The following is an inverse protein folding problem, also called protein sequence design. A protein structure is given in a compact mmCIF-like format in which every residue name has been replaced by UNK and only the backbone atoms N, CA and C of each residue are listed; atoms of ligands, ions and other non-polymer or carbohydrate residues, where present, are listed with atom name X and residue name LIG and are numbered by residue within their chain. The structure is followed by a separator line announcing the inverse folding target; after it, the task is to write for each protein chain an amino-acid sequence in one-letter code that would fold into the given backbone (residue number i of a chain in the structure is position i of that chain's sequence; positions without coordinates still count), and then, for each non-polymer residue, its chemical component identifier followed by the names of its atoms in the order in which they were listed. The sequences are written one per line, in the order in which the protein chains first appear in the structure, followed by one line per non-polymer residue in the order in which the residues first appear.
data_IF_911989179944
#
_entry.id   IF_911989179944
#
_cell.length_a   1.000
_cell.length_b   1.000
_cell.length_c   1.000
_cell.angle_alpha   90.00
_cell.angle_beta   90.00
_cell.angle_gamma   90.00
#
_symmetry.space_group_name_H-M   'P 1'
#
loop_
_entity.id
_entity.type
_entity.pdbx_description
1 polymer ?
#
# COMPACT_ATOMS: atom_id res chain seq x y z
N UNK A 1 49.56 -29.25 -14.05
CA UNK A 1 48.41 -29.51 -14.66
C UNK A 1 47.17 -28.06 -14.62
N UNK A 2 47.92 -27.25 -14.79
CA UNK A 2 47.00 -25.75 -14.59
C UNK A 2 46.73 -25.10 -16.06
N UNK A 3 47.61 -25.17 -17.14
CA UNK A 3 46.72 -24.77 -18.75
C UNK A 3 44.82 -24.52 -18.22
N UNK A 4 44.00 -25.57 -18.21
CA UNK A 4 42.70 -25.67 -18.50
C UNK A 4 41.54 -25.03 -17.12
N UNK A 5 42.65 -24.44 -16.38
CA UNK A 5 42.35 -23.92 -15.31
C UNK A 5 41.64 -22.00 -15.83
N UNK A 6 42.80 -21.42 -16.22
CA UNK A 6 42.61 -20.54 -16.42
C UNK A 6 41.43 -20.01 -17.45
N UNK A 7 41.15 -20.86 -18.56
CA UNK A 7 40.04 -20.38 -19.68
C UNK A 7 38.50 -20.53 -18.84
N UNK A 8 38.53 -21.49 -18.18
CA UNK A 8 37.22 -21.71 -17.04
C UNK A 8 37.04 -20.76 -16.11
N UNK A 9 37.81 -20.32 -15.65
CA UNK A 9 37.82 -18.84 -14.82
C UNK A 9 37.19 -17.54 -15.81
N UNK A 10 38.06 -17.42 -16.36
CA UNK A 10 38.21 -15.89 -17.64
C UNK A 10 36.25 -16.42 -18.12
N UNK A 11 36.39 -17.36 -18.49
CA UNK A 11 35.27 -17.09 -18.95
C UNK A 11 33.70 -17.20 -18.04
N UNK A 12 33.72 -17.65 -16.71
CA UNK A 12 32.73 -17.71 -16.02
C UNK A 12 32.90 -16.10 -15.23
N UNK A 13 33.65 -15.32 -15.45
CA UNK A 13 33.93 -13.72 -14.93
C UNK A 13 33.24 -13.05 -15.96
N UNK A 14 33.72 -13.43 -17.53
CA UNK A 14 33.29 -12.44 -18.62
C UNK A 14 31.92 -13.00 -19.02
N UNK A 15 31.44 -14.08 -18.90
CA UNK A 15 29.73 -14.04 -19.43
C UNK A 15 29.32 -13.62 -18.10
N UNK A 16 29.29 -13.43 -16.64
CA UNK A 16 28.41 -12.49 -15.71
C UNK A 16 28.91 -10.90 -16.50
N UNK A 17 29.69 -10.73 -16.66
CA UNK A 17 30.13 -9.51 -17.30
C UNK A 17 29.51 -8.74 -18.50
N UNK A 18 29.69 -9.66 -19.56
CA UNK A 18 29.36 -9.39 -20.66
C UNK A 18 27.78 -9.46 -20.84
N UNK A 19 27.10 -9.99 -19.60
CA UNK A 19 25.30 -10.28 -19.15
C UNK A 19 25.45 -8.94 -18.78
N UNK A 20 25.88 -8.56 -17.52
CA UNK A 20 26.12 -7.38 -17.04
C UNK A 20 25.95 -5.94 -17.80
N UNK A 21 26.70 -5.91 -18.96
CA UNK A 21 27.00 -5.32 -19.69
C UNK A 21 25.75 -4.98 -20.54
N UNK A 22 25.13 -5.91 -21.14
CA UNK A 22 24.35 -5.75 -22.11
C UNK A 22 23.05 -5.71 -21.28
N UNK A 23 22.47 -5.83 -20.04
CA UNK A 23 21.76 -5.36 -19.20
C UNK A 23 21.96 -3.51 -18.64
N UNK A 24 23.12 -3.56 -18.42
CA UNK A 24 23.34 -2.14 -18.16
C UNK A 24 23.29 -1.23 -19.70
N UNK A 25 23.53 -1.42 -20.48
CA UNK A 25 23.40 -1.30 -22.46
C UNK A 25 21.36 -0.93 -22.29
N UNK A 26 20.93 -2.03 -22.21
CA UNK A 26 19.55 -2.08 -22.40
C UNK A 26 18.80 -1.08 -21.44
N UNK A 27 19.53 -0.79 -20.29
CA UNK A 27 18.51 -0.46 -19.52
C UNK A 27 19.16 1.51 -19.96
N UNK A 28 20.44 1.61 -20.20
CA UNK A 28 20.46 2.79 -20.80
C UNK A 28 19.80 3.38 -22.47
N UNK A 29 19.41 2.23 -23.06
CA UNK A 29 19.05 2.39 -24.67
C UNK A 29 17.61 2.22 -24.68
N UNK A 30 16.67 2.39 -23.36
CA UNK A 30 15.35 2.80 -23.30
C UNK A 30 14.35 4.20 -23.14
N UNK A 31 15.98 5.19 -23.90
CA UNK A 31 15.14 5.96 -24.65
C UNK A 31 15.03 6.18 -26.28
N UNK A 32 14.00 5.78 -25.94
CA UNK A 32 13.53 5.76 -27.17
C UNK A 32 13.13 7.61 -27.65
N UNK A 33 13.51 8.43 -28.27
CA UNK A 33 14.22 9.76 -28.37
C UNK A 33 13.71 9.78 -29.84
N UNK A 34 12.28 9.56 -30.10
CA UNK A 34 11.55 10.08 -31.46
C UNK A 34 10.44 10.53 -30.99
N UNK A 35 10.33 11.34 -30.44
CA UNK A 35 9.47 12.86 -29.74
C UNK A 35 10.47 13.48 -29.31
N UNK A 36 9.53 14.81 -30.17
CA UNK A 36 10.44 16.58 -29.86
C UNK A 36 10.15 16.71 -27.97
N UNK A 37 10.05 16.12 -27.11
CA UNK A 37 9.89 16.33 -25.78
C UNK A 37 10.97 15.76 -24.89
N UNK A 38 11.65 16.97 -24.64
CA UNK A 38 12.63 16.97 -23.55
C UNK A 38 12.08 15.98 -22.06
N UNK A 39 12.72 14.72 -21.70
CA UNK A 39 12.17 14.04 -20.68
C UNK A 39 12.84 14.95 -19.20
N UNK A 40 11.91 15.52 -18.20
CA UNK A 40 12.06 15.97 -16.87
C UNK A 40 13.57 15.10 -16.33
N UNK A 41 14.32 16.81 -16.04
CA UNK A 41 15.97 16.03 -15.24
C UNK A 41 15.14 15.00 -14.24
N UNK A 42 16.44 14.06 -14.76
CA UNK A 42 16.95 13.15 -13.87
C UNK A 42 18.07 13.43 -12.55
N UNK A 43 17.40 13.09 -11.73
CA UNK A 43 18.20 13.48 -10.16
C UNK A 43 19.57 13.07 -10.52
N UNK A 44 20.94 13.71 -10.06
CA UNK A 44 22.01 12.92 -10.22
C UNK A 44 22.28 11.44 -8.91
N UNK A 45 23.16 10.70 -8.46
CA UNK A 45 23.93 9.65 -7.89
C UNK A 45 22.76 8.61 -7.96
N UNK A 46 22.40 8.08 -9.38
CA UNK A 46 21.48 7.05 -9.51
C UNK A 46 22.51 5.72 -9.80
N UNK A 47 22.78 4.78 -9.00
CA UNK A 47 23.56 3.71 -9.25
C UNK A 47 23.03 2.66 -10.68
N UNK A 48 23.85 1.71 -10.94
CA UNK A 48 23.39 0.92 -11.88
C UNK A 48 22.96 -0.09 -11.11
N UNK A 49 21.50 -0.40 -12.12
CA UNK A 49 20.86 -1.53 -11.24
C UNK A 49 19.85 -0.80 -10.35
N UNK A 50 20.33 -0.18 -8.96
CA UNK A 50 19.63 -0.23 -8.08
C UNK A 50 19.24 1.27 -7.73
N UNK A 51 19.51 2.35 -8.55
CA UNK A 51 19.33 3.89 -8.81
C UNK A 51 19.34 4.21 -7.67
N UNK A 52 18.01 5.41 -7.22
CA UNK A 52 17.94 5.99 -6.09
C UNK A 52 17.68 5.26 -4.65
N UNK A 53 17.32 3.62 -4.87
CA UNK A 53 17.21 3.04 -3.46
C UNK A 53 17.51 3.39 -2.22
N UNK A 54 19.05 3.61 -2.85
CA UNK A 54 20.14 3.94 -1.39
C UNK A 54 20.08 5.03 -0.56
N UNK A 55 19.39 6.28 -1.71
CA UNK A 55 19.26 7.80 -1.34
C UNK A 55 18.00 7.15 -0.43
N UNK A 56 16.33 6.74 -0.39
CA UNK A 56 15.54 6.63 0.15
C UNK A 56 15.60 5.45 1.07
N UNK A 57 16.60 4.46 1.29
CA UNK A 57 16.39 3.60 2.43
C UNK A 57 17.84 4.30 3.86
N UNK A 58 18.13 5.48 3.15
CA UNK A 58 19.08 6.37 4.54
C UNK A 58 18.08 6.51 5.91
N UNK A 59 19.04 7.02 6.50
CA UNK A 59 18.35 7.72 8.23
C UNK A 59 17.23 8.13 8.07
N UNK A 60 17.34 9.18 7.11
CA UNK A 60 15.89 10.05 6.79
C UNK A 60 14.54 9.60 6.40
N UNK A 61 13.85 10.17 6.94
CA UNK A 61 12.45 9.57 5.38
C UNK A 61 12.46 10.05 4.09
N UNK A 62 11.53 9.03 3.54
CA UNK A 62 11.45 9.18 1.56
C UNK A 62 11.25 10.50 1.25
N UNK A 63 10.58 11.03 2.69
CA UNK A 63 9.25 12.60 1.42
C UNK A 63 10.11 13.46 1.76
N UNK A 64 11.51 13.80 3.21
CA UNK A 64 11.93 14.74 3.27
C UNK A 64 13.10 14.74 2.32
N UNK A 65 13.85 13.40 1.98
CA UNK A 65 14.99 13.33 0.95
C UNK A 65 14.51 13.92 -0.28
N UNK A 66 12.96 13.31 -0.94
CA UNK A 66 12.78 13.89 -2.41
C UNK A 66 12.33 15.62 -2.10
N UNK A 67 11.67 15.90 -0.68
CA UNK A 67 11.49 17.71 -0.69
C UNK A 67 12.95 17.92 -0.92
N UNK A 68 13.95 17.81 -0.40
CA UNK A 68 15.58 18.36 -0.34
C UNK A 68 16.15 18.17 -1.93
N UNK A 69 15.63 17.00 -2.91
CA UNK A 69 15.79 16.96 -4.37
C UNK A 69 14.96 17.60 -5.26
N UNK A 70 13.45 18.24 -4.88
CA UNK A 70 12.27 18.79 -5.19
C UNK A 70 13.13 20.23 -5.49
N UNK A 71 13.75 20.77 -4.49
CA UNK A 71 14.40 22.03 -4.23
C UNK A 71 15.26 22.63 -4.92
N UNK A 72 15.98 21.18 -5.41
CA UNK A 72 17.39 21.44 -6.41
C UNK A 72 17.01 21.08 -8.10
N UNK A 73 16.45 20.14 -8.08
CA UNK A 73 15.94 20.05 -9.54
C UNK A 73 14.63 20.45 -9.98
N UNK A 74 14.21 21.09 -9.08
CA UNK A 74 12.55 22.04 -9.13
C UNK A 74 11.26 21.13 -9.18
N UNK A 75 10.24 21.64 -9.82
CA UNK A 75 8.74 20.59 -9.26
C UNK A 75 8.74 19.58 -10.08
N UNK A 76 9.10 19.16 -11.08
CA UNK A 76 9.13 17.93 -11.68
C UNK A 76 10.39 17.13 -12.35
N UNK A 77 10.59 16.19 -12.18
CA UNK A 77 12.20 15.35 -11.71
C UNK A 77 11.78 14.52 -11.96
N UNK A 78 12.96 13.41 -12.70
CA UNK A 78 13.22 11.59 -12.69
C UNK A 78 14.00 11.17 -11.81
N UNK A 79 13.51 9.98 -10.63
CA UNK A 79 13.97 9.28 -9.73
C UNK A 79 14.05 7.39 -10.91
N UNK A 80 15.47 6.98 -9.90
CA UNK A 80 15.13 5.20 -10.43
C UNK A 80 15.06 4.90 -9.30
N UNK A 81 13.69 3.81 -9.44
CA UNK A 81 13.95 2.84 -8.39
C UNK A 81 14.13 1.13 -8.52
N UNK A 82 15.32 0.91 -8.51
CA UNK A 82 15.97 -0.15 -9.07
C UNK A 82 15.71 -0.12 -10.78
N UNK A 83 14.96 -1.32 -11.57
CA UNK A 83 15.31 -0.92 -12.70
C UNK A 83 14.18 0.08 -13.32
N UNK A 84 12.93 0.51 -12.13
CA UNK A 84 11.91 1.07 -12.47
C UNK A 84 12.12 2.54 -12.78
N UNK A 85 11.54 3.70 -13.80
CA UNK A 85 11.58 5.02 -13.47
C UNK A 85 10.45 5.82 -12.73
N UNK A 86 10.62 6.60 -11.79
CA UNK A 86 9.54 7.11 -11.15
C UNK A 86 9.50 9.11 -11.58
N UNK A 87 8.11 9.44 -11.77
CA UNK A 87 8.50 10.74 -11.83
C UNK A 87 8.40 11.27 -10.31
N UNK A 88 8.87 12.76 -9.45
CA UNK A 88 8.50 12.76 -8.76
C UNK A 88 7.82 14.56 -8.78
N UNK A 89 6.82 14.77 -8.63
CA UNK A 89 5.87 15.92 -8.85
C UNK A 89 6.06 16.88 -7.66
N UNK A 90 6.14 17.80 -7.40
CA UNK A 90 6.55 18.69 -6.31
C UNK A 90 6.12 20.27 -6.83
N UNK A 91 4.74 20.48 -5.95
CA UNK A 91 4.32 21.80 -6.54
C UNK A 91 2.97 21.97 -6.75
N UNK A 92 1.69 22.36 -6.59
CA UNK A 92 0.13 22.34 -6.50
C UNK A 92 0.23 22.71 -7.74
N UNK A 93 0.84 23.24 -8.97
CA UNK A 93 0.42 23.72 -10.08
C UNK A 93 0.57 22.26 -11.48
N UNK A 94 2.17 21.79 -11.04
CA UNK A 94 2.00 20.24 -11.16
C UNK A 94 0.79 19.25 -11.04
N UNK A 95 0.66 19.24 -9.36
CA UNK A 95 -0.45 18.21 -8.91
C UNK A 95 -1.88 18.59 -9.69
N UNK A 96 -2.11 20.24 -9.87
CA UNK A 96 -3.44 20.13 -10.29
C UNK A 96 -3.04 19.71 -11.84
N UNK A 97 -2.40 19.55 -12.25
CA UNK A 97 -2.36 19.43 -13.93
C UNK A 97 -2.10 17.80 -14.40
N UNK A 98 -1.68 17.04 -13.01
CA UNK A 98 -1.41 15.73 -12.84
C UNK A 98 -3.25 15.34 -12.92
N UNK A 99 -3.55 15.56 -11.91
CA UNK A 99 -4.77 15.15 -11.16
C UNK A 99 -6.16 15.30 -11.66
N UNK A 100 -6.31 16.87 -12.98
CA UNK A 100 -7.13 17.78 -13.46
C UNK A 100 -7.11 17.25 -14.89
N UNK A 101 -6.18 17.85 -15.46
CA UNK A 101 -6.22 17.75 -16.92
C UNK A 101 -5.73 16.15 -17.47
N UNK A 102 -4.99 15.66 -16.63
CA UNK A 102 -4.35 14.20 -16.96
C UNK A 102 -4.72 12.98 -15.72
N UNK A 103 -5.43 13.36 -15.57
CA UNK A 103 -6.02 12.32 -14.41
C UNK A 103 -5.80 11.05 -14.76
N UNK A 104 -6.40 10.60 -16.05
CA UNK A 104 -6.77 9.28 -16.09
C UNK A 104 -5.29 8.55 -16.50
N UNK A 105 -4.08 9.17 -17.18
CA UNK A 105 -2.91 8.65 -17.38
C UNK A 105 -2.58 8.30 -16.01
N UNK A 106 -2.86 9.53 -14.80
CA UNK A 106 -1.97 9.21 -13.51
C UNK A 106 -3.00 8.26 -12.61
N UNK A 107 -4.12 7.54 -13.37
CA UNK A 107 -4.95 6.88 -12.35
C UNK A 107 -4.76 5.44 -12.35
N UNK A 108 -3.44 4.93 -12.60
CA UNK A 108 -3.26 3.58 -12.82
C UNK A 108 -2.34 3.52 -11.08
N UNK A 109 -2.61 2.70 -10.85
CA UNK A 109 -1.18 2.15 -10.02
C UNK A 109 0.07 1.46 -9.83
N UNK A 110 1.27 1.55 -9.69
CA UNK A 110 2.27 1.04 -10.17
C UNK A 110 1.72 -0.76 -9.39
N UNK A 111 2.22 -1.52 -10.40
CA UNK A 111 2.42 -2.88 -9.54
C UNK A 111 3.48 -2.74 -8.31
N UNK A 112 3.02 -3.69 -7.48
CA UNK A 112 3.96 -4.47 -5.96
C UNK A 112 3.68 -5.71 -6.09
N UNK A 113 4.89 -6.63 -5.81
CA UNK A 113 5.21 -7.77 -5.08
C UNK A 113 3.73 -7.82 -3.96
N UNK A 114 3.44 -6.79 -2.63
CA UNK A 114 2.02 -6.57 -1.85
C UNK A 114 1.17 -6.56 -2.33
N UNK A 115 0.98 -5.64 -3.57
CA UNK A 115 -0.41 -6.03 -3.58
C UNK A 115 -0.83 -7.19 -4.60
N UNK A 116 0.21 -7.89 -5.16
CA UNK A 116 -0.24 -9.03 -5.43
C UNK A 116 -0.65 -9.70 -4.91
N UNK A 117 -0.04 -9.79 -3.40
CA UNK A 117 -0.65 -11.13 -2.41
C UNK A 117 -1.58 -10.96 -1.44
N UNK A 118 -1.57 -9.62 -0.92
CA UNK A 118 -1.98 -9.13 -0.09
C UNK A 118 -3.76 -8.61 -0.96
N UNK A 119 -4.19 -7.61 -1.76
CA UNK A 119 -4.63 -7.11 -2.27
C UNK A 119 -5.24 -8.34 -3.55
N UNK A 120 -5.67 -8.59 -2.99
CA UNK A 120 -6.72 -10.22 -3.70
C UNK A 120 -5.66 -9.63 -5.66
N UNK A 121 -4.59 -10.19 -6.09
CA UNK A 121 -4.07 -9.71 -7.57
C UNK A 121 -4.44 -8.27 -7.88
N UNK A 122 -4.47 -7.36 -7.37
CA UNK A 122 -5.00 -6.22 -7.46
C UNK A 122 -6.71 -5.91 -7.62
N UNK A 123 -7.08 -6.69 -7.15
CA UNK A 123 -8.59 -6.56 -7.22
C UNK A 123 -8.88 -5.79 -5.64
N UNK A 124 -8.67 -5.42 -4.64
CA UNK A 124 -8.86 -4.47 -3.85
C UNK A 124 -9.53 -3.43 -4.53
N UNK A 125 -10.32 -2.78 -3.76
CA UNK A 125 -10.79 -1.42 -4.37
C UNK A 125 -9.97 -0.61 -4.51
N UNK A 126 -9.08 -0.36 -3.28
CA UNK A 126 -8.15 0.87 -3.26
C UNK A 126 -6.83 0.51 -4.24
N UNK A 127 -6.89 0.06 -4.81
CA UNK A 127 -5.31 -0.59 -5.35
C UNK A 127 -5.69 -1.23 -7.32
N UNK A 128 -6.88 -1.57 -7.38
CA UNK A 128 -7.34 -1.76 -8.87
C UNK A 128 -6.70 -0.59 -9.75
N UNK A 129 -6.36 -1.42 -11.14
CA UNK A 129 -6.20 -0.53 -11.81
C UNK A 129 -7.61 0.34 -12.80
N UNK A 130 -7.17 1.15 -13.04
CA UNK A 130 -8.52 2.01 -13.73
C UNK A 130 -8.90 1.36 -14.80
N UNK A 131 -10.71 0.78 -14.26
CA UNK A 131 -11.21 0.00 -15.93
C UNK A 131 -12.52 0.21 -15.30
N UNK A 132 -13.65 -0.85 -16.07
CA UNK A 132 -15.14 -0.75 -15.76
C UNK A 132 -14.89 -1.06 -14.39
N UNK A 133 -14.40 -2.28 -13.75
CA UNK A 133 -14.52 -2.78 -12.46
C UNK A 133 -14.36 -1.65 -11.13
N UNK A 134 -13.56 -1.23 -11.47
CA UNK A 134 -13.08 0.04 -10.38
C UNK A 134 -13.67 0.81 -10.56
N UNK A 135 -14.52 1.51 -11.78
CA UNK A 135 -15.25 2.27 -11.79
C UNK A 135 -16.83 1.92 -10.95
N UNK A 136 -17.26 1.16 -11.18
CA UNK A 136 -18.31 0.12 -10.59
C UNK A 136 -18.17 0.31 -9.16
N UNK A 137 -16.95 -0.26 -8.40
CA UNK A 137 -16.66 -0.77 -7.21
C UNK A 137 -16.56 0.85 -6.84
N UNK A 138 -16.09 1.56 -7.09
CA UNK A 138 -16.30 3.32 -6.86
C UNK A 138 -17.82 3.90 -6.25
N UNK A 139 -18.57 3.43 -7.15
CA UNK A 139 -19.85 3.94 -7.31
C UNK A 139 -20.51 3.28 -6.24
N UNK A 140 -20.60 1.97 -5.53
CA UNK A 140 -21.11 1.32 -4.89
C UNK A 140 -20.31 1.72 -3.46
N UNK A 141 -19.13 2.05 -3.53
CA UNK A 141 -18.78 2.41 -1.85
C UNK A 141 -18.99 3.79 -1.79
N UNK A 142 -19.33 4.74 -3.18
CA UNK A 142 -19.24 6.05 -2.43
C UNK A 142 -21.03 5.88 -2.49
N UNK A 143 -21.90 5.51 -3.04
CA UNK A 143 -23.30 5.06 -2.69
C UNK A 143 -23.64 4.84 -1.68
N UNK A 144 -23.55 3.44 -1.08
CA UNK A 144 -23.67 2.82 0.00
C UNK A 144 -22.69 3.40 1.58
N UNK A 145 -21.57 3.16 1.43
CA UNK A 145 -20.97 3.10 2.30
C UNK A 145 -20.83 4.85 2.67
N UNK A 146 -20.00 5.14 1.77
CA UNK A 146 -19.60 7.04 2.17
C UNK A 146 -20.91 8.01 1.78
N UNK A 147 -21.56 7.72 1.75
CA UNK A 147 -23.32 9.05 1.25
C UNK A 147 -23.21 9.23 2.64
N UNK A 148 -23.76 10.12 2.03
CA UNK A 148 -24.74 11.45 3.35
C UNK A 148 -25.44 10.89 4.31
N UNK A 149 -26.26 10.25 3.69
CA UNK A 149 -27.28 9.36 4.20
C UNK A 149 -27.20 8.04 4.98
N UNK A 150 -25.80 7.45 5.07
CA UNK A 150 -25.21 6.22 5.28
C UNK A 150 -24.35 6.71 6.36
N UNK A 151 -23.68 8.21 6.74
CA UNK A 151 -23.26 8.41 7.42
C UNK A 151 -24.11 8.71 8.49
N UNK A 152 -25.02 9.64 8.48
CA UNK A 152 -25.75 9.97 9.26
C UNK A 152 -26.59 8.76 10.38
N UNK A 153 -26.97 7.70 9.28
CA UNK A 153 -27.67 6.94 9.98
C UNK A 153 -26.51 5.52 10.78
N UNK A 154 -25.60 5.93 10.20
CA UNK A 154 -24.09 5.53 11.10
C UNK A 154 -23.89 6.58 12.50
N UNK A 155 -24.61 7.69 12.41
CA UNK A 155 -23.80 8.17 13.63
C UNK A 155 -24.01 8.07 14.90
N UNK A 156 -25.11 7.50 15.26
CA UNK A 156 -25.27 6.94 16.49
C UNK A 156 -23.97 5.83 16.82
N UNK A 157 -23.64 5.30 16.10
CA UNK A 157 -22.83 3.88 16.49
C UNK A 157 -21.22 4.72 16.43
N UNK A 158 -20.48 6.05 15.70
CA UNK A 158 -19.84 6.72 16.18
C UNK A 158 -19.77 7.12 17.70
N UNK A 159 -20.63 8.05 18.04
CA UNK A 159 -21.38 8.37 19.09
C UNK A 159 -20.70 7.48 20.33
N UNK A 160 -21.50 6.19 19.94
CA UNK A 160 -21.46 4.84 20.74
C UNK A 160 -20.15 4.80 21.75
N UNK A 161 -19.35 4.59 20.03
CA UNK A 161 -17.95 4.02 20.41
C UNK A 161 -17.30 4.49 20.85
N UNK A 162 -16.96 6.64 20.70
CA UNK A 162 -16.34 7.51 21.17
C UNK A 162 -17.01 7.69 23.03
N UNK A 163 -18.17 7.62 23.43
CA UNK A 163 -18.28 7.41 24.32
C UNK A 163 -18.38 6.02 25.11
N UNK A 164 -17.72 4.99 25.30
CA UNK A 164 -17.23 3.79 25.43
C UNK A 164 -15.69 3.96 25.46
N UNK A 165 -15.04 4.77 25.05
CA UNK A 165 -13.42 4.74 24.51
C UNK A 165 -13.16 5.64 25.84
N UNK A 166 -14.58 6.96 26.14
CA UNK A 166 -13.64 8.42 27.11
C UNK A 166 -14.27 7.78 28.57
N UNK A 167 -15.04 6.78 28.16
CA UNK A 167 -15.38 5.96 29.55
C UNK A 167 -14.81 5.15 30.24
N UNK A 168 -14.22 4.17 29.25
CA UNK A 168 -12.72 3.78 29.43
C UNK A 168 -11.50 4.27 30.15
N UNK A 169 -11.31 5.33 29.49
CA UNK A 169 -10.29 6.33 30.03
C UNK A 169 -10.66 7.03 31.65
N UNK A 170 -12.05 7.47 31.82
CA UNK A 170 -12.28 7.51 33.05
C UNK A 170 -12.24 7.01 33.80
N UNK A 171 -13.16 5.02 33.92
CA UNK A 171 -12.53 4.46 34.69
C UNK A 171 -11.35 4.03 34.77
N UNK A 172 -10.10 4.00 34.08
CA UNK A 172 -8.76 3.97 34.46
C UNK A 172 -8.37 4.65 35.63
N UNK A 173 -8.49 6.13 35.00
CA UNK A 173 -8.35 7.71 36.01
C UNK A 173 -8.73 7.30 37.50
N UNK A 174 -10.62 6.89 37.21
CA UNK A 174 -11.12 6.57 39.03
C UNK A 174 -10.22 5.57 39.18
N UNK A 175 -9.21 4.57 38.99
CA UNK A 175 -9.01 3.60 39.82
C UNK A 175 -7.71 3.85 39.95
N UNK A 176 -6.87 4.99 39.10
CA UNK A 176 -5.32 5.44 39.51
C UNK A 176 -5.49 6.60 39.34
N UNK A 177 -4.90 7.92 40.18
CA UNK A 177 -4.99 8.82 40.49
C UNK A 177 -3.78 9.64 39.52
N UNK A 178 -2.64 8.67 39.26
CA UNK A 178 -1.61 9.27 38.03
C UNK A 178 -1.85 8.11 36.93
N UNK A 179 -3.14 8.44 36.36
CA UNK A 179 -3.27 7.34 35.27
C UNK A 179 -2.18 8.23 33.45
N UNK A 180 -1.61 7.52 33.33
CA UNK A 180 -0.77 7.60 31.90
C UNK A 180 -1.42 7.25 31.00
N UNK A 181 -1.84 7.42 29.87
CA UNK A 181 -2.58 7.38 28.56
C UNK A 181 -1.86 7.65 27.76
N UNK A 182 -1.75 6.24 26.63
CA UNK A 182 -0.78 6.37 25.23
C UNK A 182 -1.99 6.83 24.19
N UNK A 183 -1.96 7.77 23.87
CA UNK A 183 -2.94 8.00 23.12
C UNK A 183 -2.51 7.97 21.41
N UNK A 184 -1.78 7.18 21.22
CA UNK A 184 -1.72 6.53 19.86
C UNK A 184 -2.31 5.25 19.91
N UNK A 185 -2.20 4.53 21.22
CA UNK A 185 -2.37 3.55 21.37
C UNK A 185 -4.25 3.53 21.16
N UNK A 186 -4.69 4.74 21.77
CA UNK A 186 -6.21 4.69 22.07
C UNK A 186 -6.77 5.12 21.20
N UNK A 187 -6.04 5.64 20.20
CA UNK A 187 -6.84 6.18 18.67
C UNK A 187 -6.64 5.02 17.82
N UNK A 188 -5.45 4.50 17.49
CA UNK A 188 -5.75 3.17 16.89
C UNK A 188 -6.85 1.92 17.38
N UNK A 189 -6.80 1.49 18.42
CA UNK A 189 -8.10 1.23 18.99
C UNK A 189 -9.37 1.32 18.64
N UNK A 190 -9.78 3.31 18.81
CA UNK A 190 -11.12 3.71 18.85
C UNK A 190 -11.10 3.07 17.42
N UNK A 191 -10.24 3.84 16.29
CA UNK A 191 -10.02 3.47 14.94
C UNK A 191 -10.96 2.62 14.54
N UNK A 192 -9.90 1.25 15.05
CA UNK A 192 -10.25 -0.04 14.57
C UNK A 192 -11.70 -0.43 14.94
N UNK A 193 -12.12 -0.10 16.40
CA UNK A 193 -13.04 -0.72 16.56
C UNK A 193 -14.50 -0.20 16.42
N UNK A 194 -14.32 1.04 16.03
CA UNK A 194 -15.32 1.97 14.89
C UNK A 194 -15.37 1.22 13.46
N UNK A 195 -14.71 1.24 12.74
CA UNK A 195 -13.88 0.51 11.25
C UNK A 195 -15.16 -1.00 11.36
N UNK A 196 -14.45 -1.62 12.13
CA UNK A 196 -14.95 -2.90 12.68
C UNK A 196 -16.78 -3.07 12.66
N UNK A 197 -17.23 -2.07 13.79
CA UNK A 197 -18.50 -2.10 13.79
C UNK A 197 -19.41 -1.56 12.95
N UNK A 198 -18.65 -0.31 11.91
CA UNK A 198 -19.65 -0.27 10.35
C UNK A 198 -19.52 -1.34 9.90
N UNK A 199 -18.47 -1.93 9.34
CA UNK A 199 -18.25 -2.84 8.42
C UNK A 199 -19.50 -4.22 8.68
N UNK A 200 -18.59 -4.58 10.17
CA UNK A 200 -19.39 -5.90 10.65
C UNK A 200 -19.67 -6.26 11.52
N UNK A 201 -20.64 -4.82 12.11
CA UNK A 201 -21.65 -4.26 12.58
C UNK A 201 -21.24 -5.19 14.41
N UNK A 202 -19.84 -5.66 15.00
CA UNK A 202 -19.70 -5.88 15.93
C UNK A 202 -17.97 -5.17 16.34
N UNK A 203 -17.93 -5.05 17.71
CA UNK A 203 -17.06 -4.89 17.95
C UNK A 203 -15.54 -5.97 18.02
N UNK A 204 -14.19 -5.34 17.64
CA UNK A 204 -13.42 -5.95 17.43
C UNK A 204 -12.92 -7.66 18.38
N UNK A 205 -12.50 -8.50 18.00
CA UNK A 205 -12.43 -8.98 18.99
C UNK A 205 -10.44 -9.25 20.09
N UNK A 206 -10.76 -7.36 19.56
CA UNK A 206 -9.71 -7.26 20.65
C UNK A 206 -8.25 -7.21 19.89
N UNK A 207 -7.18 -8.03 20.18
CA UNK A 207 -5.88 -8.44 20.28
C UNK A 207 -5.55 -8.95 18.24
N UNK A 208 -5.89 -9.68 18.09
CA UNK A 208 -5.84 -10.59 17.21
C UNK A 208 -6.04 -9.55 15.96
N UNK A 209 -7.29 -8.86 15.73
CA UNK A 209 -7.68 -8.44 14.80
C UNK A 209 -6.67 -6.73 14.20
N UNK A 210 -6.35 -6.75 15.45
CA UNK A 210 -5.33 -5.08 15.52
C UNK A 210 -4.46 -5.92 15.28
N UNK A 211 -3.37 -7.26 15.24
CA UNK A 211 -2.39 -6.90 14.87
C UNK A 211 -2.78 -7.55 13.71
N UNK A 212 -3.27 -8.40 13.12
CA UNK A 212 -3.34 -8.47 11.92
C UNK A 212 -3.02 -7.54 10.89
N UNK A 213 -4.28 -6.76 11.31
CA UNK A 213 -4.41 -5.15 10.71
C UNK A 213 -3.04 -4.38 10.51
N UNK A 214 -2.40 -4.43 11.49
CA UNK A 214 -1.06 -3.54 11.56
C UNK A 214 -0.01 -4.66 10.77
N UNK A 215 -0.10 -5.77 11.05
CA UNK A 215 1.26 -6.42 10.08
C UNK A 215 0.33 -6.37 8.81
N UNK A 216 -0.70 -6.11 8.37
CA UNK A 216 -0.81 -5.95 7.02
C UNK A 216 -0.68 -4.59 6.47
N UNK A 217 -0.39 -3.26 7.24
CA UNK A 217 -0.59 -2.13 6.54
C UNK A 217 1.53 -1.93 6.61
N UNK A 218 1.64 -2.68 8.00
CA UNK A 218 3.53 -2.58 7.76
C UNK A 218 3.84 -3.51 6.52
N UNK A 219 3.56 -4.37 6.22
CA UNK A 219 3.93 -5.23 5.03
C UNK A 219 3.51 -4.59 3.56
N UNK A 220 2.19 -4.07 3.59
CA UNK A 220 1.47 -3.31 2.70
C UNK A 220 2.23 -2.06 2.16
N UNK A 221 2.15 -1.19 2.91
CA UNK A 221 2.65 0.08 2.43
C UNK A 221 4.09 0.59 3.05
N UNK A 222 4.96 -0.49 4.45
CA UNK A 222 6.24 -0.17 5.21
C UNK A 222 7.49 -0.81 4.17
N UNK A 223 6.62 -2.19 3.64
CA UNK A 223 7.95 -2.52 3.30
C UNK A 223 8.38 -2.56 1.38
N UNK A 224 9.38 -2.25 0.82
CA UNK A 224 9.65 -2.42 -0.27
C UNK A 224 10.53 -3.10 -0.51
N UNK A 225 9.94 -4.27 -1.43
CA UNK A 225 10.87 -5.53 -1.68
C UNK A 225 12.14 -5.48 -2.58
N UNK A 226 13.29 -6.06 -2.49
CA UNK A 226 14.14 -6.18 -3.43
C UNK A 226 13.28 -6.51 -5.09
N UNK A 227 12.36 -7.53 -4.89
CA UNK A 227 11.55 -8.01 -6.31
C UNK A 227 10.89 -6.79 -6.56
N UNK A 228 10.34 -5.67 -5.75
CA UNK A 228 9.93 -4.62 -6.45
C UNK A 228 11.11 -3.85 -7.35
N UNK A 229 12.31 -3.52 -6.98
CA UNK A 229 13.37 -2.78 -7.40
C UNK A 229 14.06 -3.88 -8.56
N UNK A 230 13.75 -5.26 -8.56
CA UNK A 230 14.76 -5.79 -9.44
C UNK A 230 13.99 -7.57 -9.54
N UNK A 231 12.96 -7.25 -10.19
CA UNK A 231 11.81 -8.41 -10.86
C UNK A 231 12.48 -9.79 -10.88
N UNK A 232 13.71 -9.82 -11.59
CA UNK A 232 14.07 -11.05 -11.74
C UNK A 232 15.08 -12.10 -10.17
N UNK A 233 15.35 -11.20 -9.17
CA UNK A 233 15.49 -11.89 -8.09
C UNK A 233 14.31 -11.99 -7.31
N UNK A 234 13.09 -11.92 -7.54
CA UNK A 234 11.90 -13.18 -6.91
C UNK A 234 12.30 -14.29 -6.42
N UNK A 235 12.98 -14.87 -7.51
CA UNK A 235 13.11 -16.53 -7.45
C UNK A 235 13.92 -16.82 -5.42
N UNK A 236 14.92 -15.60 -5.50
CA UNK A 236 15.72 -16.02 -4.12
C UNK A 236 15.28 -15.65 -3.12
N UNK A 237 13.37 -14.74 -2.78
CA UNK A 237 13.11 -14.68 -1.90
C UNK A 237 13.65 -14.57 -0.34
N UNK A 238 15.14 -13.63 -0.78
CA UNK A 238 16.29 -13.29 -0.11
C UNK A 238 15.61 -12.68 1.09
N UNK A 239 14.65 -12.05 1.31
CA UNK A 239 14.05 -10.91 2.47
C UNK A 239 12.53 -11.79 3.03
N UNK A 240 12.09 -12.97 3.09
CA UNK A 240 11.25 -13.90 3.54
C UNK A 240 9.54 -12.62 3.40
N UNK A 241 9.63 -11.79 3.27
CA UNK A 241 8.80 -10.66 3.10
C UNK A 241 7.30 -11.55 1.93
N UNK A 242 8.08 -12.02 1.10
CA UNK A 242 6.79 -12.79 0.44
C UNK A 242 5.67 -14.29 1.04
N UNK A 243 6.57 -14.55 2.21
CA UNK A 243 5.81 -15.39 2.97
C UNK A 243 4.73 -14.54 3.66
N UNK A 244 5.59 -13.96 4.38
CA UNK A 244 4.67 -13.05 5.67
C UNK A 244 3.82 -12.62 4.78
N UNK A 245 3.79 -12.10 3.80
CA UNK A 245 2.79 -11.05 3.22
C UNK A 245 1.31 -12.08 2.56
N UNK A 246 2.00 -13.06 2.45
CA UNK A 246 0.65 -14.25 1.60
C UNK A 246 0.09 -14.93 3.45
N UNK A 247 0.81 -15.06 4.25
CA UNK A 247 0.16 -15.85 5.78
C UNK A 247 -0.34 -14.55 6.20
N UNK A 248 -0.33 -13.47 6.08
CA UNK A 248 -1.51 -12.23 6.69
C UNK A 248 -2.25 -11.51 5.56
N UNK A 249 -2.03 -12.08 4.32
CA UNK A 249 -3.51 -12.02 3.76
C UNK A 249 -4.06 -13.41 3.92
N UNK A 250 -3.96 -14.91 4.36
CA UNK A 250 -4.66 -15.46 4.57
C UNK A 250 -5.15 -15.24 6.30
N UNK A 251 -4.85 -14.64 6.95
CA UNK A 251 -5.25 -14.38 8.19
C UNK A 251 -6.52 -13.42 8.20
N UNK A 252 -6.18 -12.46 7.33
CA UNK A 252 -7.22 -11.10 7.21
C UNK A 252 -8.30 -11.74 5.80
N UNK A 253 -8.20 -12.22 5.37
CA UNK A 253 -9.14 -13.18 4.47
C UNK A 253 -10.18 -14.23 5.19
N UNK A 254 -9.30 -14.78 6.28
CA UNK A 254 -10.40 -15.83 7.41
C UNK A 254 -11.33 -14.63 7.89
N UNK A 255 -10.37 -14.15 8.58
CA UNK A 255 -11.32 -12.81 9.73
C UNK A 255 -12.48 -12.04 8.68
N UNK A 256 -12.15 -11.65 7.49
CA UNK A 256 -13.33 -11.38 6.39
C UNK A 256 -14.54 -12.27 6.06
N UNK A 257 -14.03 -13.33 5.49
CA UNK A 257 -15.21 -14.09 5.59
C UNK A 257 -15.85 -15.02 6.53
N UNK A 258 -15.26 -15.03 7.87
CA UNK A 258 -16.39 -15.22 9.19
C UNK A 258 -16.76 -14.09 9.45
N UNK A 259 -16.56 -12.99 9.03
CA UNK A 259 -17.89 -12.10 9.17
C UNK A 259 -18.58 -11.92 8.00
N UNK A 260 -18.38 -12.05 6.66
CA UNK A 260 -19.12 -12.15 5.50
C UNK A 260 -20.33 -13.20 6.20
N UNK A 261 -19.75 -14.48 6.27
CA UNK A 261 -21.01 -16.02 6.55
C UNK A 261 -21.56 -15.40 7.81
N UNK A 262 -21.40 -14.67 8.89
CA UNK A 262 -21.80 -14.83 10.01
C UNK A 262 -23.01 -13.71 9.68
N UNK A 263 -22.81 -12.29 8.87
CA UNK A 263 -23.89 -11.53 8.21
C UNK A 263 -24.65 -12.27 7.23
N UNK A 264 -24.48 -13.41 6.55
CA UNK A 264 -25.46 -14.06 6.08
C UNK A 264 -26.26 -14.94 6.55
N UNK A 265 -25.77 -15.04 7.39
CA UNK A 265 -26.44 -16.30 8.89
C UNK A 265 -27.81 -15.27 9.43
N UNK A 266 -27.22 -14.60 9.71
CA UNK A 266 -28.39 -13.17 10.83
C UNK A 266 -29.19 -13.03 9.54
N UNK A 267 -29.25 -12.73 8.41
CA UNK A 267 -30.11 -12.38 7.02
C UNK A 267 -30.69 -13.60 6.84
N UNK A 268 -30.58 -14.79 6.81
CA UNK A 268 -31.38 -15.73 6.35
C UNK A 268 -32.49 -16.24 7.89
N UNK A 269 -31.44 -16.07 8.69
CA UNK A 269 -32.24 -16.43 10.59
C UNK A 269 -33.01 -15.14 10.87
N UNK A 270 -33.25 -14.17 10.24
CA UNK A 270 -34.08 -12.88 10.70
C UNK A 270 -34.93 -13.08 9.91
N UNK A 271 -35.81 -13.90 8.63
CA UNK A 271 -36.74 -13.73 7.69
C UNK A 271 -38.21 -14.19 8.54
N UNK A 272 -37.77 -15.33 9.55
CA UNK A 272 -38.68 -15.76 10.82
C UNK A 272 -39.48 -14.27 11.35
N UNK A 273 -39.14 -13.22 11.88
CA UNK A 273 -39.64 -12.35 12.68
C UNK A 273 -39.74 -10.77 12.51
N UNK A 274 -39.30 -10.16 11.36
CA UNK A 274 -39.56 -8.98 11.18
C UNK A 274 -40.43 -8.79 10.05
N UNK A 275 -41.68 -7.91 9.74
CA UNK A 275 -42.57 -7.53 8.92
C UNK A 275 -41.59 -6.26 8.06
N UNK A 276 -41.53 -6.46 6.75
CA UNK A 276 -40.97 -5.81 5.62
C UNK A 276 -41.39 -4.17 6.51
N UNK A 277 -40.45 -3.71 6.73
CA UNK A 277 -40.43 -2.04 6.61
C UNK A 277 -39.78 -1.83 5.20
N UNK A 278 -40.19 -1.44 4.39
CA UNK A 278 -39.98 -1.46 3.24
C UNK A 278 -39.31 0.18 3.49
N UNK A 279 -37.94 -0.21 2.71
CA UNK A 279 -37.39 0.90 2.83
C UNK A 279 -36.92 1.77 1.18
N UNK A 280 -37.61 2.55 0.98
CA UNK A 280 -37.81 3.34 -0.08
C UNK A 280 -36.44 4.47 0.22
#
# INVERSE_FOLDING_TARGET
MDFLSFPITTIAFAFPFLLFLYYFLKIKGHTNTNNKIRPPPEAAGAWPLIGHLRLLGGPQLPHVVLGALADKYGPIFTIRLGVHRAIIVSGPEVARDCFTTNDKAFSNRPKSIALEHMAYNYAMFGFSPYGPFWREMRKITTLELLSNHRLAALSHVRVAELKNSIREIYELWAKNENCVVNLQRWFEDLTLNLTVRIVAGKRSDGVGCRRALREFFELMMGVFTVADAIPWLRRLDLSGHEKAMRETAKRLDGMLQEWLEEHKRRRLGGEGGRSRTSWR
#
